data_IF_959762454686
#
_entry.id   IF_959762454686
#
_cell.length_a   1.000
_cell.length_b   1.000
_cell.length_c   1.000
_cell.angle_alpha   90.00
_cell.angle_beta   90.00
_cell.angle_gamma   90.00
#
_symmetry.space_group_name_H-M   'P 1'
#
loop_
_entity.id
_entity.type
_entity.pdbx_description
1 polymer ?
#
# COMPACT_ATOMS: atom_id res chain seq x y z
N UNK A 1 33.62 1.57 45.99
CA UNK A 1 32.68 1.72 45.17
C UNK A 1 32.41 0.79 43.73
N UNK A 2 31.66 -0.34 43.67
CA UNK A 2 31.30 -1.23 43.04
C UNK A 2 29.77 -0.59 41.91
N UNK A 3 29.94 0.15 41.40
CA UNK A 3 28.65 -0.26 40.30
C UNK A 3 27.79 -1.17 39.71
N UNK A 4 26.51 -1.78 40.07
CA UNK A 4 25.85 -2.22 39.16
C UNK A 4 25.47 -1.52 37.95
N UNK A 5 24.87 -2.48 36.82
CA UNK A 5 24.63 -1.62 36.04
C UNK A 5 23.20 -2.03 35.82
N UNK A 6 22.42 -1.07 35.44
CA UNK A 6 20.74 -0.62 35.29
C UNK A 6 20.36 -2.07 34.94
N UNK A 7 19.70 -2.84 35.62
CA UNK A 7 18.85 -3.28 35.62
C UNK A 7 17.11 -3.21 34.48
N UNK A 8 17.54 -3.18 33.14
CA UNK A 8 16.69 -3.09 32.10
C UNK A 8 15.40 -3.62 32.59
N UNK A 9 14.53 -3.40 32.72
CA UNK A 9 12.89 -3.61 33.19
C UNK A 9 12.57 -4.39 32.05
N UNK A 10 12.51 -6.11 32.37
CA UNK A 10 11.72 -6.35 31.33
C UNK A 10 10.31 -6.97 31.70
N UNK A 11 9.35 -6.25 32.22
CA UNK A 11 8.14 -6.17 33.26
C UNK A 11 7.02 -4.88 32.29
N UNK A 12 7.51 -4.86 31.38
CA UNK A 12 6.29 -3.56 30.61
C UNK A 12 5.67 -4.43 29.55
N UNK A 13 6.02 -5.84 29.20
CA UNK A 13 5.59 -6.42 28.20
C UNK A 13 4.15 -7.49 28.18
N UNK A 14 4.16 -7.77 29.50
CA UNK A 14 3.20 -8.42 30.15
C UNK A 14 1.65 -7.57 30.16
N UNK A 15 1.31 -6.72 30.04
CA UNK A 15 0.27 -5.76 29.99
C UNK A 15 0.06 -5.50 28.00
N UNK A 16 -0.76 -6.77 27.47
CA UNK A 16 -1.39 -6.66 26.54
C UNK A 16 -2.55 -5.55 26.36
N UNK A 17 -2.59 -4.83 25.86
CA UNK A 17 -2.70 -3.33 25.34
C UNK A 17 -4.14 -3.56 25.51
N UNK A 18 -5.20 -3.29 26.15
CA UNK A 18 -6.75 -3.61 26.58
C UNK A 18 -7.41 -2.81 25.64
N UNK A 19 -7.72 -3.53 24.30
CA UNK A 19 -8.52 -2.63 23.26
C UNK A 19 -9.82 -2.08 23.97
N UNK A 20 -10.29 -1.17 24.23
CA UNK A 20 -11.69 -0.79 24.15
C UNK A 20 -13.16 -1.54 23.16
N UNK A 21 -13.55 -2.56 23.55
CA UNK A 21 -14.86 -2.81 22.22
C UNK A 21 -15.45 -1.55 21.78
N UNK A 22 -15.92 -0.65 22.82
CA UNK A 22 -16.72 0.34 22.49
C UNK A 22 -15.96 1.59 21.22
N UNK A 23 -14.57 1.27 21.55
CA UNK A 23 -13.73 2.50 20.85
C UNK A 23 -13.68 1.76 19.30
N UNK A 24 -13.71 0.20 19.24
CA UNK A 24 -13.47 -0.17 17.86
C UNK A 24 -15.06 -0.12 17.47
N UNK A 25 -15.89 -0.21 18.13
CA UNK A 25 -17.03 -0.20 17.40
C UNK A 25 -17.56 1.16 16.95
N UNK A 26 -17.41 2.14 17.73
CA UNK A 26 -17.17 3.39 17.31
C UNK A 26 -16.75 3.82 16.30
N UNK A 27 -15.22 3.32 16.15
CA UNK A 27 -14.13 3.70 15.00
C UNK A 27 -14.83 3.14 13.37
N UNK A 28 -15.27 1.70 13.80
CA UNK A 28 -15.60 1.27 12.71
C UNK A 28 -16.79 1.65 11.88
N UNK A 29 -18.18 2.15 12.64
CA UNK A 29 -19.52 2.52 12.64
C UNK A 29 -19.04 3.98 11.87
N UNK A 30 -18.45 4.83 12.68
CA UNK A 30 -17.87 6.08 12.26
C UNK A 30 -17.25 6.31 11.01
N UNK A 31 -16.69 5.32 10.50
CA UNK A 31 -16.07 4.73 8.95
C UNK A 31 -16.66 4.18 7.69
N UNK A 32 -18.04 3.53 8.94
CA UNK A 32 -18.82 3.17 7.47
C UNK A 32 -20.20 4.44 6.84
N UNK A 33 -20.23 5.22 8.97
CA UNK A 33 -21.22 6.30 8.01
C UNK A 33 -20.56 7.12 7.07
N UNK A 34 -19.19 7.03 7.17
CA UNK A 34 -18.53 7.99 6.25
C UNK A 34 -18.69 7.69 5.04
N UNK A 35 -18.28 6.61 4.60
CA UNK A 35 -18.44 5.46 3.71
C UNK A 35 -18.72 5.40 2.59
N UNK A 36 -20.04 5.26 3.14
CA UNK A 36 -21.41 5.08 2.47
C UNK A 36 -22.17 6.50 1.68
N UNK A 37 -21.18 7.07 1.73
CA UNK A 37 -21.46 8.63 1.03
C UNK A 37 -20.61 8.02 -0.77
N UNK A 38 -19.72 7.36 -0.59
CA UNK A 38 -18.84 7.12 -1.66
C UNK A 38 -20.36 6.71 -2.93
N UNK A 39 -20.19 6.89 -4.33
CA UNK A 39 -20.69 6.77 -4.99
C UNK A 39 -20.82 5.00 -5.45
N UNK A 40 -20.32 4.24 -4.83
CA UNK A 40 -20.59 2.93 -5.30
C UNK A 40 -21.16 2.20 -4.14
N UNK A 41 -21.22 2.21 -3.15
CA UNK A 41 -21.55 1.78 -2.01
C UNK A 41 -23.42 2.29 -1.80
N UNK A 42 -24.26 1.99 -1.06
CA UNK A 42 -25.52 1.75 -1.34
C UNK A 42 -25.91 2.53 0.26
N UNK A 43 -26.20 3.92 0.19
CA UNK A 43 -26.43 4.45 1.87
C UNK A 43 -27.17 3.17 2.55
N UNK A 44 -28.15 2.91 1.91
CA UNK A 44 -29.00 1.67 2.48
C UNK A 44 -28.22 0.65 3.10
N UNK A 45 -26.69 0.12 2.79
CA UNK A 45 -26.02 -0.99 2.96
C UNK A 45 -25.53 -1.22 4.13
N UNK A 46 -25.73 0.13 5.26
CA UNK A 46 -24.98 0.05 6.43
C UNK A 46 -26.38 -0.65 7.45
N UNK A 47 -26.21 -1.52 8.38
CA UNK A 47 -26.86 -2.29 9.05
C UNK A 47 -26.28 -2.25 10.60
N UNK A 48 -27.14 -1.88 11.78
CA UNK A 48 -27.20 -1.70 13.43
C UNK A 48 -26.91 -2.62 13.44
N UNK A 49 -25.66 -3.17 15.14
CA UNK A 49 -26.07 -4.34 15.86
C UNK A 49 -27.36 -4.53 16.76
N UNK A 50 -28.21 -5.48 16.69
CA UNK A 50 -28.75 -5.87 17.65
C UNK A 50 -28.29 -5.38 19.53
N UNK A 51 -29.44 -4.86 20.08
CA UNK A 51 -28.15 -5.11 21.39
C UNK A 51 -28.05 -6.35 22.16
N UNK A 52 -28.35 -7.31 21.64
CA UNK A 52 -27.31 -8.32 22.33
C UNK A 52 -26.63 -9.28 21.18
N UNK A 53 -26.33 -8.78 20.44
CA UNK A 53 -25.48 -8.59 19.19
C UNK A 53 -26.12 -9.62 17.93
N UNK A 54 -25.90 -9.56 16.93
CA UNK A 54 -25.75 -10.23 15.80
C UNK A 54 -25.79 -12.00 16.34
N UNK A 55 -26.99 -12.88 15.56
CA UNK A 55 -26.90 -14.30 16.03
C UNK A 55 -26.36 -14.88 14.38
N UNK A 56 -26.07 -14.30 13.96
CA UNK A 56 -25.13 -15.02 12.39
C UNK A 56 -24.16 -15.28 12.74
N UNK A 57 -23.45 -14.66 13.73
CA UNK A 57 -21.63 -14.97 13.60
C UNK A 57 -21.75 -16.43 13.87
N UNK A 58 -20.58 -17.19 12.74
CA UNK A 58 -19.95 -18.44 13.09
C UNK A 58 -19.14 -18.57 14.43
N UNK A 59 -19.25 -18.72 15.35
CA UNK A 59 -18.52 -18.43 16.68
C UNK A 59 -17.55 -19.72 16.80
N UNK A 60 -18.09 -20.82 16.44
CA UNK A 60 -17.50 -22.17 16.47
C UNK A 60 -16.71 -22.38 15.35
N UNK A 61 -16.86 -21.45 14.33
CA UNK A 61 -15.49 -21.76 13.44
C UNK A 61 -14.21 -20.68 13.55
N UNK A 62 -14.75 -19.18 14.52
CA UNK A 62 -13.61 -18.23 14.62
C UNK A 62 -12.80 -18.84 15.85
N UNK A 63 -13.92 -19.28 16.49
CA UNK A 63 -12.74 -20.31 17.84
C UNK A 63 -12.13 -21.66 17.19
N UNK A 64 -12.04 -22.15 15.90
CA UNK A 64 -11.21 -23.45 15.44
C UNK A 64 -10.18 -23.03 15.10
N UNK A 65 -10.29 -21.51 14.34
CA UNK A 65 -9.05 -20.42 14.05
C UNK A 65 -8.51 -19.56 14.53
N UNK A 66 -8.54 -20.01 15.58
CA UNK A 66 -8.06 -19.50 16.68
C UNK A 66 -8.39 -17.85 17.26
N UNK A 67 -9.57 -17.44 17.08
CA UNK A 67 -10.32 -16.24 18.10
C UNK A 67 -10.24 -16.12 19.13
N UNK A 68 -10.44 -15.54 20.07
CA UNK A 68 -10.86 -15.75 21.10
C UNK A 68 -11.74 -14.99 21.34
N UNK A 69 -12.82 -15.41 22.85
CA UNK A 69 -14.18 -15.37 23.03
C UNK A 69 -14.26 -13.86 22.84
N UNK A 70 -13.46 -12.64 23.29
CA UNK A 70 -13.62 -11.40 23.19
C UNK A 70 -13.71 -10.80 21.80
N UNK A 71 -12.57 -11.35 20.86
CA UNK A 71 -12.69 -11.11 19.57
C UNK A 71 -14.55 -11.95 18.79
N UNK A 72 -14.85 -12.92 18.93
CA UNK A 72 -15.89 -13.52 18.51
C UNK A 72 -17.04 -12.41 19.52
N UNK A 73 -17.18 -11.81 20.44
CA UNK A 73 -18.00 -10.84 21.19
C UNK A 73 -18.11 -9.62 20.11
N UNK A 74 -16.67 -9.49 20.06
CA UNK A 74 -16.83 -7.87 19.13
C UNK A 74 -17.43 -7.85 18.26
N UNK A 75 -17.25 -8.97 17.45
CA UNK A 75 -17.71 -8.94 16.03
C UNK A 75 -19.34 -9.12 15.97
N UNK A 76 -19.70 -10.06 17.03
CA UNK A 76 -21.53 -10.04 17.61
C UNK A 76 -21.84 -7.99 17.25
N UNK A 77 -21.18 -7.20 17.15
CA UNK A 77 -21.41 -6.14 18.43
C UNK A 77 -21.14 -5.20 17.28
N UNK A 78 -20.42 -5.08 15.96
CA UNK A 78 -20.02 -4.32 14.99
C UNK A 78 -21.18 -3.97 13.87
N UNK A 79 -21.16 -2.89 13.67
CA UNK A 79 -22.14 -2.62 12.17
C UNK A 79 -21.50 -3.26 11.36
N UNK A 80 -22.16 -3.55 10.24
CA UNK A 80 -21.59 -3.79 8.94
C UNK A 80 -22.27 -3.29 7.78
N UNK A 81 -21.42 -3.34 6.68
CA UNK A 81 -22.24 -3.29 5.09
C UNK A 81 -22.48 -4.43 4.78
N UNK A 82 -23.93 -4.45 4.14
CA UNK A 82 -24.76 -5.83 3.62
C UNK A 82 -25.15 -5.27 1.95
N UNK A 83 -24.90 -6.40 1.34
CA UNK A 83 -25.48 -6.44 -0.05
C UNK A 83 -25.97 -7.62 -0.48
N UNK A 84 -27.55 -7.77 0.36
CA UNK A 84 -28.03 -8.87 -0.13
C UNK A 84 -28.76 -8.97 -1.06
N UNK A 85 -28.29 -9.92 -1.86
CA UNK A 85 -28.70 -10.19 -3.71
C UNK A 85 -27.90 -9.21 -4.38
N UNK A 86 -26.95 -9.19 -3.81
CA UNK A 86 -25.98 -8.49 -4.83
C UNK A 86 -24.96 -9.50 -4.73
N UNK A 87 -24.58 -9.84 -6.61
CA UNK A 87 -23.49 -10.89 -6.78
C UNK A 87 -21.79 -10.10 -6.65
N UNK A 88 -21.93 -8.87 -6.00
CA UNK A 88 -20.74 -8.26 -5.97
C UNK A 88 -20.60 -7.72 -4.76
N UNK A 89 -19.38 -7.32 -4.41
CA UNK A 89 -18.94 -7.18 -2.62
C UNK A 89 -18.40 -5.59 -2.90
N UNK A 90 -19.43 -4.95 -1.52
CA UNK A 90 -18.87 -3.40 -1.97
C UNK A 90 -17.22 -3.14 -1.73
N UNK A 91 -16.44 -2.77 -2.06
CA UNK A 91 -15.28 -2.55 -2.21
C UNK A 91 -15.09 -1.44 -1.40
N UNK A 92 -14.02 -1.71 -0.64
CA UNK A 92 -14.16 -0.44 0.42
C UNK A 92 -12.62 0.41 0.31
N UNK A 93 -11.52 -0.32 -0.38
CA UNK A 93 -10.57 0.25 -1.11
C UNK A 93 -9.90 -0.07 -2.24
N UNK A 94 -8.58 0.09 -3.13
CA UNK A 94 -8.02 -1.53 -3.40
C UNK A 94 -7.96 -2.44 -2.73
N UNK A 95 -7.90 -3.23 -3.30
CA UNK A 95 -8.25 -5.00 -2.88
C UNK A 95 -8.68 -5.21 -1.74
N UNK A 96 -9.66 -4.23 -0.72
CA UNK A 96 -10.17 -4.77 0.34
C UNK A 96 -11.91 -4.90 -0.10
N UNK A 97 -12.55 -5.88 0.41
CA UNK A 97 -14.17 -5.83 0.09
C UNK A 97 -14.65 -6.02 1.85
N UNK A 98 -15.94 -5.77 2.11
CA UNK A 98 -16.51 -6.06 3.08
C UNK A 98 -16.76 -7.30 3.12
N UNK A 99 -16.89 -8.09 4.77
CA UNK A 99 -16.80 -9.29 4.93
C UNK A 99 -17.93 -8.93 6.25
N UNK A 100 -19.62 -9.38 5.96
CA UNK A 100 -20.83 -9.51 6.84
C UNK A 100 -20.48 -10.73 7.91
N UNK A 101 -19.72 -10.83 8.59
CA UNK A 101 -20.08 -12.09 9.62
C UNK A 101 -21.12 -11.92 10.45
N UNK A 102 -21.89 -11.37 10.59
CA UNK A 102 -23.08 -11.05 11.08
C UNK A 102 -23.82 -11.57 10.18
N UNK A 103 -23.93 -12.45 8.80
CA UNK A 103 -24.31 -13.01 7.80
C UNK A 103 -23.97 -14.40 7.81
N UNK A 104 -22.75 -14.98 8.65
CA UNK A 104 -22.23 -15.98 8.25
C UNK A 104 -21.15 -16.14 7.49
N UNK A 105 -20.65 -15.08 6.93
CA UNK A 105 -19.25 -14.70 6.05
C UNK A 105 -17.96 -14.87 6.62
N UNK A 106 -17.37 -15.45 6.04
CA UNK A 106 -16.09 -16.02 6.54
C UNK A 106 -15.08 -15.34 5.40
N UNK A 107 -13.86 -14.99 5.54
CA UNK A 107 -12.63 -14.84 5.18
C UNK A 107 -12.24 -16.06 4.75
N UNK A 108 -11.47 -16.60 3.64
CA UNK A 108 -11.01 -17.38 2.79
C UNK A 108 -10.24 -18.11 3.75
N UNK A 109 -9.95 -19.41 3.97
CA UNK A 109 -9.18 -20.30 4.88
C UNK A 109 -7.21 -20.13 3.99
N UNK A 110 -7.15 -19.28 2.84
CA UNK A 110 -5.91 -18.82 2.10
C UNK A 110 -5.50 -17.76 3.20
N UNK A 111 -6.38 -17.05 3.43
CA UNK A 111 -5.65 -15.72 4.11
C UNK A 111 -5.37 -16.07 5.60
N UNK A 112 -5.83 -16.96 6.62
CA UNK A 112 -4.70 -17.60 7.68
C UNK A 112 -3.21 -17.86 7.38
N UNK A 113 -2.78 -18.50 6.12
CA UNK A 113 -1.70 -18.69 5.27
C UNK A 113 -0.84 -17.13 5.22
N UNK A 114 -1.81 -16.64 3.84
CA UNK A 114 -1.09 -15.46 3.97
C UNK A 114 -1.29 -14.27 5.14
N UNK A 115 -2.07 -14.56 5.54
CA UNK A 115 -2.35 -12.97 6.65
C UNK A 115 -2.66 -13.96 8.17
N UNK A 116 -1.73 -14.64 9.01
CA UNK A 116 -1.86 -15.42 10.21
C UNK A 116 -2.07 -14.45 11.06
N UNK A 117 -3.80 -13.64 11.57
CA UNK A 117 -4.19 -12.97 11.97
C UNK A 117 -3.87 -13.64 13.96
N UNK A 118 -3.93 -12.50 14.87
CA UNK A 118 -3.79 -12.70 16.44
C UNK A 118 -4.97 -13.57 16.61
N UNK A 119 -4.83 -14.11 17.81
CA UNK A 119 -5.98 -14.30 18.34
C UNK A 119 -6.68 -13.21 18.71
N UNK A 120 -6.17 -12.41 19.03
CA UNK A 120 -6.64 -11.21 19.69
C UNK A 120 -7.56 -10.26 18.51
N UNK A 121 -8.11 -9.01 18.99
CA UNK A 121 -8.41 -8.31 18.07
C UNK A 121 -7.64 -7.53 17.46
N UNK A 122 -6.46 -6.92 16.08
CA UNK A 122 -5.96 -5.64 16.35
C UNK A 122 -6.04 -5.49 14.67
N UNK A 123 -5.83 -4.28 14.23
CA UNK A 123 -6.22 -3.39 13.15
C UNK A 123 -5.02 -3.24 12.54
N UNK A 124 -4.53 -4.12 11.49
CA UNK A 124 -3.39 -3.31 10.91
C UNK A 124 -3.21 -3.57 9.41
N UNK A 125 -2.56 -2.53 8.60
CA UNK A 125 -2.30 -2.03 7.66
C UNK A 125 -1.39 -3.29 6.87
N UNK A 126 -1.94 -3.35 5.32
CA UNK A 126 -1.41 -4.71 4.79
C UNK A 126 -1.01 -4.09 3.62
N UNK A 127 -0.34 -4.24 2.82
CA UNK A 127 -0.20 -4.31 0.79
C UNK A 127 0.70 -5.46 0.75
N UNK A 128 0.09 -6.14 -0.38
CA UNK A 128 0.59 -7.07 -1.04
C UNK A 128 2.14 -7.89 -1.57
N UNK A 129 2.86 -6.86 -1.19
CA UNK A 129 3.96 -7.08 -1.97
C UNK A 129 5.15 -6.24 -1.39
N UNK A 130 5.24 -6.20 -0.21
CA UNK A 130 6.01 -5.55 0.54
C UNK A 130 6.50 -4.72 1.20
N UNK A 131 5.81 -3.72 0.46
CA UNK A 131 5.54 -2.13 0.43
C UNK A 131 4.85 -1.34 1.85
N UNK A 132 4.66 -2.31 2.78
CA UNK A 132 3.81 -2.18 4.18
C UNK A 132 4.96 -2.69 5.27
N UNK A 133 5.83 -3.68 4.88
CA UNK A 133 6.78 -4.28 6.04
C UNK A 133 7.27 -3.50 7.09
N UNK A 134 7.22 -3.51 8.11
CA UNK A 134 8.14 -2.38 9.04
C UNK A 134 9.58 -2.87 9.03
N UNK A 135 10.08 -4.20 8.92
CA UNK A 135 11.52 -4.30 8.15
C UNK A 135 11.61 -5.09 7.06
N UNK A 136 12.94 -5.49 6.99
CA UNK A 136 13.02 -5.98 5.26
C UNK A 136 12.58 -7.59 5.60
N UNK A 137 12.09 -8.57 4.37
CA UNK A 137 11.27 -9.32 3.99
C UNK A 137 12.14 -10.77 4.52
N UNK A 138 13.58 -10.64 4.24
CA UNK A 138 14.20 -12.03 5.23
C UNK A 138 13.95 -11.61 6.87
N UNK A 139 13.71 -10.66 7.39
CA UNK A 139 13.34 -10.92 8.63
C UNK A 139 11.81 -11.16 8.90
N UNK A 140 11.24 -11.07 7.96
CA UNK A 140 10.01 -11.42 7.99
C UNK A 140 10.11 -12.36 8.11
N UNK A 141 10.71 -13.30 6.63
CA UNK A 141 10.59 -14.81 6.85
C UNK A 141 11.27 -15.81 7.72
N UNK A 142 11.68 -14.90 8.71
CA UNK A 142 12.04 -16.13 9.98
C UNK A 142 11.37 -15.53 10.67
N UNK A 143 10.24 -14.91 11.17
CA UNK A 143 8.98 -14.70 12.02
C UNK A 143 7.93 -16.27 12.18
N UNK A 144 8.12 -16.57 13.53
CA UNK A 144 7.45 -17.85 13.45
C UNK A 144 5.84 -16.88 12.93
N UNK A 145 5.21 -17.86 12.64
CA UNK A 145 3.57 -17.99 11.57
C UNK A 145 2.95 -17.19 12.55
N UNK A 146 2.70 -17.14 14.09
CA UNK A 146 1.76 -16.34 14.99
C UNK A 146 2.25 -15.05 15.03
N UNK A 147 3.73 -14.72 14.85
CA UNK A 147 4.27 -13.64 15.39
C UNK A 147 4.26 -12.68 13.76
N UNK A 148 4.05 -12.97 12.73
CA UNK A 148 4.15 -12.34 11.26
C UNK A 148 3.05 -10.70 11.11
N UNK A 149 1.96 -10.95 11.69
CA UNK A 149 1.20 -9.85 11.98
C UNK A 149 2.05 -8.79 12.67
N UNK A 150 2.88 -9.34 13.38
CA UNK A 150 3.60 -7.70 13.93
C UNK A 150 4.85 -6.91 12.54
N UNK A 151 5.12 -7.86 11.85
CA UNK A 151 5.75 -6.83 10.80
C UNK A 151 4.78 -5.67 10.47
N UNK A 152 3.78 -5.57 10.55
CA UNK A 152 3.14 -4.43 9.56
C UNK A 152 2.51 -3.83 10.77
N UNK A 153 2.55 -2.30 9.75
CA UNK A 153 1.87 -1.30 11.08
C UNK A 153 0.68 -1.13 11.75
N UNK A 154 1.12 -1.37 12.76
CA UNK A 154 -0.56 -1.47 13.89
C UNK A 154 -0.67 -0.19 14.01
N UNK A 155 -2.03 -0.23 13.93
CA UNK A 155 -2.52 1.47 14.15
C UNK A 155 -3.59 1.41 15.27
N UNK A 156 -4.21 2.86 16.08
CA UNK A 156 -5.50 2.24 16.95
C UNK A 156 -6.20 2.64 16.00
N UNK A 157 -7.91 1.80 16.19
CA UNK A 157 -8.71 1.37 15.30
C UNK A 157 -9.02 3.07 14.84
N UNK A 158 -9.01 3.68 15.68
CA UNK A 158 -9.75 5.12 15.05
C UNK A 158 -8.83 5.57 13.90
N UNK A 159 -7.16 5.95 14.73
CA UNK A 159 -6.15 6.12 13.61
C UNK A 159 -6.08 5.77 12.26
N UNK A 160 -6.75 4.19 12.72
CA UNK A 160 -6.30 3.33 11.17
C UNK A 160 -7.68 4.37 9.97
N UNK A 161 -9.08 3.90 10.72
CA UNK A 161 -10.10 4.36 10.15
C UNK A 161 -9.98 5.90 9.86
N UNK A 162 -9.45 6.65 10.27
CA UNK A 162 -8.91 8.05 10.18
C UNK A 162 -8.16 8.23 9.30
N UNK A 163 -7.71 7.12 9.07
CA UNK A 163 -6.05 7.35 7.83
C UNK A 163 -6.55 7.18 6.03
N UNK A 164 -7.60 6.02 6.54
CA UNK A 164 -8.39 5.80 5.56
C UNK A 164 -9.49 6.54 4.80
N UNK A 165 -9.87 7.21 5.51
CA UNK A 165 -10.89 8.40 5.42
C UNK A 165 -10.45 9.30 4.86
N UNK A 166 -9.36 10.21 5.33
CA UNK A 166 -8.51 11.00 4.42
C UNK A 166 -8.22 10.78 3.18
N UNK A 167 -7.72 9.29 2.87
CA UNK A 167 -7.39 9.09 1.54
C UNK A 167 -8.49 9.26 0.69
N UNK A 168 -9.94 8.92 0.72
CA UNK A 168 -11.07 9.58 -0.34
C UNK A 168 -11.54 10.74 0.15
N UNK A 169 -11.31 11.11 1.09
CA UNK A 169 -11.39 12.76 1.56
C UNK A 169 -10.62 13.36 0.28
N UNK A 170 -9.71 13.56 0.18
CA UNK A 170 -8.59 14.33 -0.24
C UNK A 170 -8.44 13.38 -2.14
N UNK A 171 -9.32 12.14 -1.99
CA UNK A 171 -9.45 11.78 -3.57
C UNK A 171 -7.64 11.36 -4.08
N UNK A 172 -7.03 10.98 -2.84
CA UNK A 172 -5.80 9.96 -2.84
C UNK A 172 -6.44 8.81 -4.14
N UNK A 173 -7.45 8.01 -3.12
CA UNK A 173 -8.56 6.68 -4.16
C UNK A 173 -9.45 7.53 -4.57
N UNK A 174 -9.12 7.13 -6.02
CA UNK A 174 -10.70 7.25 -6.62
C UNK A 174 -11.47 5.99 -7.32
N UNK A 175 -12.70 5.86 -6.72
CA UNK A 175 -13.74 4.82 -7.02
C UNK A 175 -14.24 5.31 -8.12
N UNK A 176 -14.05 3.98 -9.19
CA UNK A 176 -14.86 3.89 -10.33
C UNK A 176 -15.83 3.09 -10.51
N UNK A 177 -16.59 3.02 -11.29
CA UNK A 177 -17.60 2.03 -11.90
C UNK A 177 -16.68 0.77 -12.34
N UNK A 178 -17.06 -0.26 -11.61
CA UNK A 178 -16.48 -2.07 -11.99
C UNK A 178 -17.22 -2.39 -12.83
N UNK A 179 -17.02 -2.81 -14.25
CA UNK A 179 -17.48 -3.55 -15.38
C UNK A 179 -18.19 -4.61 -14.80
N UNK A 180 -19.74 -4.56 -15.46
CA UNK A 180 -20.92 -5.91 -15.11
C UNK A 180 -20.19 -6.93 -15.38
N UNK A 181 -20.26 -7.97 -13.93
CA UNK A 181 -19.89 -9.08 -14.27
C UNK A 181 -18.47 -9.10 -13.39
N UNK A 182 -18.45 -8.35 -12.57
CA UNK A 182 -16.77 -7.99 -11.48
C UNK A 182 -16.96 -8.55 -10.40
N UNK A 183 -16.21 -8.91 -9.70
CA UNK A 183 -16.09 -9.26 -8.17
C UNK A 183 -16.89 -8.36 -7.22
N UNK A 184 -16.58 -7.11 -7.48
CA UNK A 184 -16.97 -5.76 -6.33
C UNK A 184 -17.66 -4.60 -7.26
N UNK A 185 -17.86 -3.95 -6.47
CA UNK A 185 -18.81 -2.66 -6.90
C UNK A 185 -18.17 -1.40 -7.52
N UNK A 186 -16.99 -1.56 -7.17
CA UNK A 186 -15.78 -0.48 -7.70
C UNK A 186 -14.31 -0.91 -7.84
N UNK A 187 -14.22 -0.12 -9.02
CA UNK A 187 -12.71 -0.68 -9.06
C UNK A 187 -12.18 0.63 -8.34
N UNK A 188 -10.55 1.16 -7.87
CA UNK A 188 -9.80 1.87 -7.37
C UNK A 188 -8.95 2.55 -8.51
N UNK A 189 -9.17 4.05 -8.93
CA UNK A 189 -7.66 4.26 -9.40
C UNK A 189 -7.32 5.58 -8.25
N UNK A 190 -5.84 6.14 -8.50
CA UNK A 190 -4.84 6.00 -7.59
C UNK A 190 -3.89 7.55 -7.90
N UNK A 191 -4.46 8.46 -7.78
CA UNK A 191 -3.55 9.61 -7.87
C UNK A 191 -1.60 9.34 -7.66
N UNK A 192 -1.60 8.65 -6.91
CA UNK A 192 -0.19 8.53 -6.60
C UNK A 192 -0.11 6.52 -5.75
N UNK A 193 1.14 6.02 -5.88
CA UNK A 193 0.90 4.33 -5.33
C UNK A 193 0.48 4.70 -3.98
N UNK A 194 -0.62 3.55 -3.37
CA UNK A 194 -0.77 3.59 -1.92
C UNK A 194 0.69 3.06 -1.39
N UNK A 195 0.34 3.66 -0.60
CA UNK A 195 1.92 3.59 0.36
C UNK A 195 3.39 4.08 0.19
N UNK A 196 3.51 4.95 -0.95
CA UNK A 196 4.57 5.69 -1.42
C UNK A 196 4.49 7.21 -0.44
N UNK A 197 5.94 7.99 0.27
CA UNK A 197 5.95 9.11 0.65
C UNK A 197 4.81 9.96 -0.33
N UNK A 198 4.71 10.04 -1.65
CA UNK A 198 3.63 10.67 -2.49
C UNK A 198 2.48 10.87 -1.45
N UNK A 199 2.53 9.76 -1.51
CA UNK A 199 1.02 9.69 -0.45
C UNK A 199 0.62 10.34 0.43
N UNK A 200 1.61 9.99 1.54
CA UNK A 200 1.92 10.95 2.91
C UNK A 200 1.86 12.46 2.50
N UNK A 201 2.77 12.83 1.43
CA UNK A 201 3.02 14.35 1.58
C UNK A 201 1.75 14.63 0.98
N UNK A 202 0.65 14.13 -0.05
CA UNK A 202 -1.11 14.55 -0.37
C UNK A 202 -2.00 14.42 0.92
N UNK A 203 -1.19 13.70 1.82
CA UNK A 203 -2.11 13.27 2.89
C UNK A 203 -1.88 15.02 3.84
N UNK A 204 -0.82 14.99 4.34
CA UNK A 204 -0.26 16.09 5.17
C UNK A 204 -0.68 17.51 4.26
N UNK A 205 -0.41 17.61 3.18
CA UNK A 205 -0.61 19.04 2.40
C UNK A 205 -2.60 19.27 2.09
N UNK A 206 -2.50 20.66 2.30
CA UNK A 206 -3.56 21.32 1.62
C UNK A 206 -3.69 21.47 0.92
N UNK A 207 -2.87 21.43 -0.07
CA UNK A 207 -3.05 21.22 -1.49
C UNK A 207 -4.03 20.52 -2.26
N UNK A 208 -4.58 21.11 -3.21
CA UNK A 208 -5.30 21.03 -4.43
C UNK A 208 -4.58 20.27 -4.88
N UNK A 209 -5.06 19.04 -5.98
CA UNK A 209 -4.35 18.45 -7.06
C UNK A 209 -3.65 19.36 -7.87
N UNK A 210 -2.30 19.50 -8.21
CA UNK A 210 -1.59 20.26 -9.25
C UNK A 210 -1.07 19.37 -10.27
N UNK A 211 -1.06 19.83 -11.46
CA UNK A 211 -0.51 18.69 -12.68
C UNK A 211 1.01 19.51 -12.67
N UNK A 212 1.18 20.73 -12.04
CA UNK A 212 2.80 21.07 -11.49
C UNK A 212 3.85 20.87 -10.84
N UNK A 213 3.50 19.23 -11.01
CA UNK A 213 5.57 18.73 -10.38
C UNK A 213 5.77 18.23 -11.36
N UNK A 214 6.42 18.45 -11.89
CA UNK A 214 7.52 18.09 -12.61
C UNK A 214 8.84 17.73 -11.92
N UNK A 215 8.52 16.92 -10.57
CA UNK A 215 9.73 16.66 -9.84
C UNK A 215 10.27 15.50 -10.02
N UNK A 216 11.16 15.51 -11.04
CA UNK A 216 12.19 14.39 -11.50
C UNK A 216 11.97 13.14 -10.89
N UNK A 217 10.85 11.77 -11.79
CA UNK A 217 11.55 10.70 -11.18
C UNK A 217 12.48 10.17 -11.99
N UNK A 218 13.96 10.77 -11.47
CA UNK A 218 15.20 10.45 -12.11
C UNK A 218 15.87 10.12 -11.02
N UNK A 219 15.30 9.34 -9.51
CA UNK A 219 16.17 8.60 -8.82
C UNK A 219 15.89 6.98 -9.17
N UNK A 220 16.52 6.58 -10.39
CA UNK A 220 17.02 5.39 -10.48
C UNK A 220 18.32 5.38 -9.24
N UNK A 221 18.16 4.95 -8.45
CA UNK A 221 18.72 4.56 -7.35
C UNK A 221 19.79 3.42 -7.39
N UNK A 222 20.75 3.54 -8.28
CA UNK A 222 21.96 2.86 -8.07
C UNK A 222 23.74 3.87 -8.11
N UNK A 223 23.68 4.78 -7.11
CA UNK A 223 25.13 4.92 -6.97
C UNK A 223 24.97 5.40 -5.03
N UNK A 224 26.22 4.82 -4.41
CA UNK A 224 26.43 4.99 -3.25
C UNK A 224 26.86 6.21 -3.28
N UNK A 225 26.94 7.31 -1.90
CA UNK A 225 27.05 8.65 -1.41
C UNK A 225 28.80 8.63 -1.57
N UNK A 226 29.21 9.74 -3.04
CA UNK A 226 30.68 10.43 -2.28
C UNK A 226 30.30 11.65 -2.35
N UNK A 227 31.13 12.23 -1.31
CA UNK A 227 30.77 13.62 -0.67
C UNK A 227 31.35 14.83 -2.02
N UNK A 228 30.24 15.57 -1.87
CA UNK A 228 30.94 16.85 -2.64
C UNK A 228 32.11 17.43 -1.54
N UNK A 229 33.64 17.70 -1.80
CA UNK A 229 34.37 18.49 -2.19
C UNK A 229 34.93 19.23 -3.14
N UNK A 230 34.55 20.42 -2.71
CA UNK A 230 34.74 21.75 -4.38
C UNK A 230 36.30 22.22 -4.22
N UNK A 231 37.04 21.44 -5.20
CA UNK A 231 37.70 22.33 -5.77
C UNK A 231 38.32 22.55 -7.23
N UNK A 232 38.64 24.21 -7.42
CA UNK A 232 38.82 24.53 -8.59
C UNK A 232 40.22 24.00 -8.47
N UNK A 233 40.45 23.40 -10.20
CA UNK A 233 41.82 23.07 -10.45
C UNK A 233 41.44 22.62 -11.89
N UNK A 234 42.62 23.26 -12.83
CA UNK A 234 42.51 22.50 -14.12
C UNK A 234 43.61 21.54 -14.06
N UNK A 235 42.85 20.35 -14.25
CA UNK A 235 43.72 18.91 -14.56
C UNK A 235 43.71 18.37 -16.08
N UNK A 236 44.70 18.20 -16.93
CA UNK A 236 44.89 17.75 -18.44
C UNK A 236 44.41 16.34 -18.19
N UNK A 237 43.39 15.87 -18.10
CA UNK A 237 43.71 14.66 -19.16
C UNK A 237 44.50 13.52 -19.34
N UNK A 238 45.51 12.71 -18.55
CA UNK A 238 46.21 11.92 -18.83
C UNK A 238 46.44 11.09 -19.91
N UNK A 239 47.27 11.09 -21.04
CA UNK A 239 46.88 10.17 -22.41
C UNK A 239 46.73 8.26 -21.81
N UNK A 240 46.34 7.45 -22.97
CA UNK A 240 46.34 6.02 -22.79
C UNK A 240 47.61 5.73 -22.70
N UNK A 241 48.53 6.31 -23.20
CA UNK A 241 50.15 5.89 -22.94
C UNK A 241 50.69 6.29 -21.42
N UNK A 242 50.60 7.07 -20.97
CA UNK A 242 51.08 7.30 -19.85
C UNK A 242 49.92 6.73 -18.22
N UNK A 243 48.94 6.21 -18.90
CA UNK A 243 48.13 5.30 -17.99
C UNK A 243 48.84 3.82 -17.88
N UNK A 244 49.29 3.79 -19.15
CA UNK A 244 49.58 2.21 -19.34
C UNK A 244 51.18 1.85 -18.69
N UNK A 245 52.19 3.52 -18.89
CA UNK A 245 53.03 3.47 -17.82
C UNK A 245 53.40 3.35 -16.35
N UNK A 246 51.95 3.85 -15.91
CA UNK A 246 51.84 3.47 -14.62
C UNK A 246 51.30 2.90 -13.90
N UNK A 247 51.00 2.43 -14.83
CA UNK A 247 50.30 0.41 -14.49
C UNK A 247 51.77 -0.32 -14.73
N UNK A 248 52.52 -0.30 -15.64
CA UNK A 248 53.34 -1.11 -15.89
C UNK A 248 54.25 -0.80 -14.48
N UNK A 249 54.25 0.52 -13.74
CA UNK A 249 55.74 0.59 -13.11
C UNK A 249 55.06 0.06 -11.95
N UNK A 250 53.69 0.14 -11.42
CA UNK A 250 52.72 -0.12 -10.36
C UNK A 250 52.70 -1.50 -10.35
N UNK A 251 52.51 -2.15 -10.98
CA UNK A 251 52.36 -3.93 -11.31
C UNK A 251 53.03 -5.18 -12.12
N UNK A 252 53.94 -4.52 -12.73
CA UNK A 252 54.99 -5.71 -13.03
C UNK A 252 54.52 -6.82 -13.84
N UNK A 253 55.41 -7.41 -14.26
CA UNK A 253 54.88 -8.76 -15.12
C UNK A 253 53.72 -9.81 -14.65
N UNK A 254 52.80 -9.24 -13.94
CA UNK A 254 52.11 -10.13 -13.02
C UNK A 254 50.21 -9.92 -13.78
N UNK A 255 50.36 -8.41 -13.94
CA UNK A 255 49.52 -7.65 -14.46
C UNK A 255 49.16 -8.45 -15.76
N UNK A 256 49.91 -8.59 -16.82
CA UNK A 256 49.67 -9.33 -17.77
C UNK A 256 49.71 -10.74 -17.98
N UNK A 257 49.84 -11.61 -17.69
CA UNK A 257 50.02 -12.61 -16.99
C UNK A 257 48.63 -12.77 -16.49
N UNK A 258 47.75 -12.41 -15.38
CA UNK A 258 46.44 -12.58 -14.79
C UNK A 258 45.67 -12.01 -15.65
N UNK A 259 45.82 -10.80 -17.52
CA UNK A 259 45.15 -10.58 -17.95
C UNK A 259 44.69 -11.30 -19.58
N UNK A 260 45.92 -11.93 -19.68
CA UNK A 260 45.99 -13.26 -20.83
C UNK A 260 45.00 -14.61 -19.83
N UNK A 261 45.18 -15.28 -18.82
CA UNK A 261 44.27 -15.96 -18.06
C UNK A 261 43.40 -15.87 -17.94
N UNK A 262 42.46 -14.04 -17.84
CA UNK A 262 41.27 -13.95 -17.77
C UNK A 262 40.64 -13.99 -19.11
N UNK A 263 41.30 -13.66 -20.30
CA UNK A 263 41.40 -13.79 -21.87
C UNK A 263 40.65 -15.00 -22.33
N UNK A 264 41.75 -16.00 -21.79
CA UNK A 264 41.67 -17.54 -22.12
C UNK A 264 40.38 -17.99 -21.68
N UNK A 265 40.31 -18.01 -20.67
CA UNK A 265 38.87 -18.23 -19.66
C UNK A 265 37.63 -18.17 -19.79
N UNK A 266 36.94 -17.55 -20.44
CA UNK A 266 36.13 -16.81 -21.20
C UNK A 266 35.90 -16.50 -22.77
N UNK A 267 36.10 -18.01 -23.51
CA UNK A 267 35.00 -17.60 -24.95
C UNK A 267 33.90 -17.24 -24.95
N UNK A 268 34.05 -15.70 -24.66
CA UNK A 268 32.90 -15.09 -25.09
C UNK A 268 32.04 -15.45 -26.14
N UNK A 269 30.70 -16.08 -25.41
CA UNK A 269 29.34 -16.11 -26.65
C UNK A 269 28.80 -14.72 -26.50
N UNK A 270 28.53 -14.29 -27.45
CA UNK A 270 27.83 -12.97 -27.51
C UNK A 270 26.97 -13.27 -27.12
N UNK A 271 26.58 -12.12 -25.86
CA UNK A 271 25.88 -11.62 -25.20
C UNK A 271 24.23 -11.79 -25.72
N UNK A 272 23.01 -12.26 -25.49
CA UNK A 272 21.91 -12.18 -26.60
C UNK A 272 21.81 -10.45 -26.30
N UNK A 273 21.16 -10.41 -27.16
CA UNK A 273 20.84 -8.77 -27.68
C UNK A 273 20.08 -8.24 -26.00
N UNK A 274 20.71 -7.00 -25.40
CA UNK A 274 19.89 -6.82 -24.38
C UNK A 274 18.66 -6.21 -24.88
N UNK A 275 17.50 -6.89 -23.61
CA UNK A 275 16.34 -6.37 -24.10
C UNK A 275 15.94 -5.17 -24.40
N UNK A 276 14.91 -5.41 -25.55
CA UNK A 276 14.57 -4.05 -26.34
C UNK A 276 14.83 -2.68 -25.42
N UNK A 277 15.74 -1.83 -25.58
CA UNK A 277 15.53 -0.66 -24.99
C UNK A 277 14.07 0.25 -24.74
N UNK A 278 13.85 -0.19 -24.12
CA UNK A 278 12.34 0.46 -23.51
C UNK A 278 12.02 2.00 -23.94
N UNK A 279 11.55 2.17 -24.47
CA UNK A 279 11.30 3.46 -25.43
C UNK A 279 10.84 4.43 -24.31
N UNK A 280 11.48 5.06 -23.62
CA UNK A 280 11.42 5.83 -22.39
C UNK A 280 10.25 7.41 -23.00
N UNK A 281 10.70 7.37 -24.05
CA UNK A 281 9.56 8.30 -24.82
C UNK A 281 7.79 7.83 -24.64
N UNK A 282 7.91 7.08 -24.92
CA UNK A 282 6.39 6.34 -24.83
C UNK A 282 5.95 5.84 -23.81
N UNK A 283 7.07 5.45 -22.75
CA UNK A 283 7.24 5.40 -21.05
C UNK A 283 6.22 6.65 -20.12
N UNK A 284 7.11 7.54 -20.68
CA UNK A 284 6.59 9.12 -20.56
C UNK A 284 5.41 9.74 -20.86
N UNK A 285 5.27 9.41 -22.43
CA UNK A 285 3.52 9.77 -22.99
C UNK A 285 2.52 9.27 -22.26
N UNK A 286 2.68 7.79 -21.98
CA UNK A 286 1.79 6.60 -21.27
C UNK A 286 1.75 7.15 -19.55
N UNK A 287 3.21 7.44 -19.17
CA UNK A 287 2.42 8.23 -17.80
C UNK A 287 2.20 9.64 -17.80
N UNK A 288 1.81 10.36 -18.49
CA UNK A 288 1.49 11.68 -19.00
C UNK A 288 -0.15 11.15 -19.09
N UNK A 289 -0.25 10.46 -20.21
CA UNK A 289 -1.69 10.42 -20.16
C UNK A 289 -2.67 9.30 -19.33
N UNK A 290 -2.03 8.42 -18.15
CA UNK A 290 -2.34 8.19 -17.41
C UNK A 290 -2.72 8.87 -16.25
N UNK A 291 -2.03 10.29 -15.96
CA UNK A 291 -1.94 11.65 -15.25
C UNK A 291 -3.50 12.53 -15.30
N UNK A 292 -3.18 12.58 -16.46
CA UNK A 292 -4.24 13.69 -16.93
C UNK A 292 -5.51 12.95 -17.35
N UNK A 293 -5.80 11.36 -17.30
CA UNK A 293 -7.20 10.76 -17.29
C UNK A 293 -7.19 11.11 -15.71
N UNK A 294 -6.63 10.65 -14.64
CA UNK A 294 -6.86 10.62 -13.12
C UNK A 294 -7.24 12.07 -12.67
N UNK A 295 -6.19 13.40 -13.32
CA UNK A 295 -7.07 14.14 -13.04
C UNK A 295 -8.38 14.91 -14.08
N UNK A 296 -8.72 14.43 -14.56
CA UNK A 296 -9.98 14.08 -15.30
C UNK A 296 -11.34 13.53 -14.66
N UNK A 297 -10.87 12.44 -13.73
CA UNK A 297 -11.38 11.85 -12.85
C UNK A 297 -11.61 12.83 -11.32
N UNK A 298 -10.72 13.13 -10.79
CA UNK A 298 -10.29 14.03 -9.70
C UNK A 298 -11.64 15.19 -9.78
N UNK A 299 -11.03 15.89 -11.08
CA UNK A 299 -11.86 16.59 -11.27
C UNK A 299 -13.78 16.52 -11.15
N UNK A 300 -13.85 15.72 -11.72
CA UNK A 300 -15.27 15.43 -11.97
C UNK A 300 -15.97 15.06 -10.39
N UNK A 301 -15.36 14.69 -9.61
CA UNK A 301 -15.30 14.63 -8.27
C UNK A 301 -15.85 15.50 -7.23
N UNK A 302 -14.79 16.81 -7.56
CA UNK A 302 -15.27 17.83 -7.32
C UNK A 302 -16.07 18.80 -7.81
N UNK A 303 -16.38 18.72 -9.12
CA UNK A 303 -17.59 19.42 -9.57
C UNK A 303 -18.67 18.87 -8.92
N UNK A 304 -18.71 17.80 -8.55
CA UNK A 304 -19.80 17.41 -7.67
C UNK A 304 -20.07 17.44 -6.68
N UNK A 305 -18.87 18.11 -5.97
CA UNK A 305 -19.38 18.80 -4.21
C UNK A 305 -18.75 17.96 -3.60
N UNK A 306 -17.73 16.90 -4.08
CA UNK A 306 -16.73 16.07 -3.33
C UNK A 306 -16.18 17.12 -2.47
N UNK A 307 -15.58 16.73 -0.64
CA UNK A 307 -16.62 15.12 0.27
C UNK A 307 -17.54 15.66 0.38
N UNK A 308 -18.20 16.91 0.90
CA UNK A 308 -18.99 17.59 1.66
C UNK A 308 -20.78 17.88 1.08
N UNK A 309 -20.91 18.11 0.08
CA UNK A 309 -22.12 18.50 -0.98
C UNK A 309 -22.10 17.42 -2.46
N UNK A 310 -21.65 16.16 -2.08
CA UNK A 310 -21.77 15.58 -2.73
C UNK A 310 -23.06 15.00 -3.69
N UNK A 311 -23.40 15.40 -4.98
CA UNK A 311 -24.14 15.02 -5.92
C UNK A 311 -23.47 13.54 -6.33
N UNK A 312 -24.16 12.41 -5.68
CA UNK A 312 -23.15 10.72 -5.92
C UNK A 312 -24.02 10.51 -7.43
N UNK A 313 -24.96 10.42 -7.89
CA UNK A 313 -26.08 10.55 -9.13
C UNK A 313 -25.44 10.64 -9.98
N UNK A 314 -25.21 12.33 -9.84
CA UNK A 314 -24.88 12.97 -11.16
C UNK A 314 -23.43 12.53 -11.11
N UNK A 315 -22.63 12.39 -10.12
CA UNK A 315 -21.23 11.77 -10.39
C UNK A 315 -20.61 10.79 -10.92
N UNK A 316 -21.68 9.91 -10.75
CA UNK A 316 -21.32 8.24 -11.39
C UNK A 316 -21.61 8.64 -12.90
N UNK A 317 -22.90 9.14 -13.36
CA UNK A 317 -23.14 9.78 -14.72
C UNK A 317 -21.95 10.02 -15.55
N UNK A 318 -21.12 11.18 -14.80
CA UNK A 318 -20.09 11.86 -15.72
C UNK A 318 -18.93 11.00 -15.32
N UNK A 319 -18.58 10.58 -14.38
CA UNK A 319 -17.49 9.39 -14.54
C UNK A 319 -17.84 8.20 -15.60
N UNK A 320 -19.07 7.60 -15.96
CA UNK A 320 -19.24 6.65 -16.83
C UNK A 320 -18.94 6.91 -18.42
N UNK A 321 -19.87 8.58 -18.39
CA UNK A 321 -19.55 8.98 -20.01
C UNK A 321 -17.73 9.58 -20.08
N UNK A 322 -17.11 9.60 -19.08
CA UNK A 322 -15.43 10.09 -18.97
C UNK A 322 -14.69 8.70 -19.70
N UNK A 323 -15.66 7.28 -18.87
CA UNK A 323 -14.84 6.84 -19.36
C UNK A 323 -14.79 6.07 -20.62
N UNK A 324 -16.08 6.02 -20.76
CA UNK A 324 -16.22 5.86 -22.35
C UNK A 324 -15.70 6.98 -23.30
N UNK A 325 -15.35 7.66 -23.40
CA UNK A 325 -14.72 8.72 -23.87
C UNK A 325 -13.40 8.37 -23.93
N UNK A 326 -12.21 7.74 -23.09
CA UNK A 326 -10.85 7.66 -23.00
C UNK A 326 -10.53 6.22 -23.34
N UNK A 327 -11.63 5.58 -23.73
CA UNK A 327 -10.94 4.36 -24.47
C UNK A 327 -10.35 3.60 -23.08
N UNK A 328 -10.79 3.71 -21.95
CA UNK A 328 -10.87 3.09 -20.63
C UNK A 328 -11.26 1.34 -20.77
N UNK A 329 -11.46 0.62 -22.02
CA UNK A 329 -12.21 -0.89 -21.67
C UNK A 329 -11.19 -2.06 -22.51
#
# INVERSE_FOLDING_TARGET
MSSSPPTQDQDTWDSAPSYSHDEIIAAVHEFYVAIIKLPYIDPDALVLPPAVGWPGVREDELRKRGKTDEVVELLRHLPYLRNPGGREKWMLSPDTCEIAYCDGEMYDDIMDELQPTPSHCSVTQWAMLGGSLMFPYDEYEQLATEDKWMAYPTLPARDFFQLWQARWEKLVWLPVHSPAGGRATALWWYRVMPGSDDEEAILISDDEFTLNSDHGDDEDVSSSPESEEQDEGDEKALSDSEVNDILQEAFGEEAQSKRVEFASAQAYEPFPPRSPVLDLRSEREKRSEKRAKIQGLYQIYKDNGWPSNFDREKCKLEIEEFRQKTSLL
#
